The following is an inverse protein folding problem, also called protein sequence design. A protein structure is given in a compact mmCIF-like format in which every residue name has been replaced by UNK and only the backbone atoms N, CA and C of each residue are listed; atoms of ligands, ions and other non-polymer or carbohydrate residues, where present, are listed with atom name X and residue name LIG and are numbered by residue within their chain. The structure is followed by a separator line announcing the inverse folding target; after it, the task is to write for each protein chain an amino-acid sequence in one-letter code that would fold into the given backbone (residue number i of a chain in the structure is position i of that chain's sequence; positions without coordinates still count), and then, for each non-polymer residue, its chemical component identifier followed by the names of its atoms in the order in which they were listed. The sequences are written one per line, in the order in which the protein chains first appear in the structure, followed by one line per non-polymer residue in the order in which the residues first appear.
data_IF_726158914852
#
_entry.id   IF_726158914852
#
_cell.length_a   1.000
_cell.length_b   1.000
_cell.length_c   1.000
_cell.angle_alpha   90.00
_cell.angle_beta   90.00
_cell.angle_gamma   90.00
#
_symmetry.space_group_name_H-M   'P 1'
#
loop_
_entity.id
_entity.type
_entity.pdbx_description
1 polymer ?
#
# COMPACT_ATOMS: atom_id res chain seq x y z
N UNK A 1 -32.31 5.15 -2.31
CA UNK A 1 -31.63 4.35 -2.61
C UNK A 1 -30.30 5.03 -3.00
N UNK A 2 -29.12 4.81 -1.92
CA UNK A 2 -28.39 5.65 -1.68
C UNK A 2 -26.89 5.49 -2.71
N UNK A 3 -26.81 6.32 -3.81
CA UNK A 3 -25.75 7.15 -4.65
C UNK A 3 -24.25 6.85 -4.18
N UNK A 4 -23.87 5.65 -4.06
CA UNK A 4 -22.39 6.06 -3.37
C UNK A 4 -21.43 6.65 -4.60
N UNK A 5 -21.59 7.93 -5.13
CA UNK A 5 -21.20 8.33 -6.46
C UNK A 5 -20.04 9.11 -6.08
N UNK A 6 -20.44 10.29 -5.17
CA UNK A 6 -20.13 12.13 -5.52
C UNK A 6 -18.96 11.76 -4.67
N UNK A 7 -18.57 11.52 -3.48
CA UNK A 7 -17.42 11.68 -2.39
C UNK A 7 -16.29 11.74 -2.58
N UNK A 8 -15.48 11.40 -3.91
CA UNK A 8 -14.30 11.34 -4.10
C UNK A 8 -14.17 12.39 -5.22
N UNK A 9 -15.45 13.31 -5.68
CA UNK A 9 -14.61 14.38 -6.68
C UNK A 9 -14.57 15.63 -6.46
N UNK A 10 -14.55 15.73 -4.64
CA UNK A 10 -14.00 17.22 -4.26
C UNK A 10 -12.66 16.90 -3.68
N UNK A 11 -11.83 15.76 -3.55
CA UNK A 11 -10.79 16.10 -3.13
C UNK A 11 -9.69 16.66 -3.62
N UNK A 12 -8.81 17.19 -3.33
CA UNK A 12 -7.44 17.88 -4.86
C UNK A 12 -6.87 17.04 -4.99
N UNK A 13 -6.60 16.64 -5.67
CA UNK A 13 -5.38 15.47 -6.91
C UNK A 13 -4.20 16.69 -7.21
N UNK A 14 -3.28 15.79 -6.28
CA UNK A 14 -1.70 16.38 -7.32
C UNK A 14 -0.87 15.65 -7.80
N UNK A 15 -0.57 15.85 -8.73
CA UNK A 15 0.66 15.07 -9.44
C UNK A 15 1.92 15.46 -9.39
N UNK A 16 3.13 14.68 -9.04
CA UNK A 16 4.63 14.39 -9.09
C UNK A 16 5.04 13.94 -9.66
N UNK A 17 6.27 14.16 -10.55
CA UNK A 17 6.63 13.72 -11.43
C UNK A 17 8.15 12.77 -10.63
N UNK A 18 8.26 12.98 -9.46
CA UNK A 18 8.95 12.01 -8.53
C UNK A 18 8.32 11.72 -7.35
N UNK A 19 8.31 9.79 -7.58
CA UNK A 19 7.16 9.17 -6.29
C UNK A 19 8.04 9.88 -5.29
N UNK A 20 9.29 9.82 -4.44
CA UNK A 20 9.59 10.40 -2.94
C UNK A 20 8.88 11.85 -2.59
N UNK A 21 8.74 12.72 -3.75
CA UNK A 21 7.68 14.17 -3.63
C UNK A 21 6.03 14.08 -3.25
N UNK A 22 5.84 12.90 -4.20
CA UNK A 22 4.54 12.47 -3.96
C UNK A 22 3.90 11.48 -2.64
N UNK A 23 5.31 11.03 -1.75
CA UNK A 23 5.56 10.57 -0.58
C UNK A 23 5.63 11.49 0.54
N UNK A 24 6.07 12.85 0.32
CA UNK A 24 6.19 13.59 1.61
C UNK A 24 5.41 14.57 1.79
N UNK A 25 5.32 14.09 3.66
CA UNK A 25 3.62 14.21 4.44
C UNK A 25 3.00 13.30 4.25
N UNK A 26 3.16 12.28 3.36
CA UNK A 26 1.75 10.98 3.69
C UNK A 26 1.90 9.95 4.33
N UNK A 27 0.93 9.86 5.34
CA UNK A 27 0.35 9.05 6.16
C UNK A 27 0.61 8.15 5.57
N UNK A 28 0.21 7.42 4.11
CA UNK A 28 0.32 6.26 3.29
C UNK A 28 1.11 6.31 2.19
N UNK A 29 0.97 5.32 1.40
CA UNK A 29 2.00 5.04 0.38
C UNK A 29 1.09 3.71 -0.48
N UNK A 30 0.95 4.12 -1.45
CA UNK A 30 0.00 2.73 -2.03
C UNK A 30 0.73 2.46 -3.52
N UNK A 31 1.43 0.92 -3.58
CA UNK A 31 1.82 0.48 -4.86
C UNK A 31 1.01 0.30 -5.47
N UNK A 32 0.66 0.99 -6.49
CA UNK A 32 -1.01 0.73 -7.80
C UNK A 32 -0.36 -0.24 -8.47
N UNK A 33 0.64 -0.09 -9.46
CA UNK A 33 1.13 -0.13 -10.33
C UNK A 33 2.18 -0.97 -10.20
N UNK A 34 2.97 -1.89 -11.55
CA UNK A 34 3.86 -2.97 -11.22
C UNK A 34 5.51 -2.52 -12.11
N UNK A 35 5.75 -1.32 -12.21
CA UNK A 35 6.06 -0.39 -13.06
C UNK A 35 7.87 -0.87 -12.52
N UNK A 36 8.88 -1.23 -13.13
CA UNK A 36 10.19 -1.40 -12.76
C UNK A 36 10.83 -0.38 -11.69
N UNK A 37 10.46 0.74 -12.11
CA UNK A 37 10.93 1.88 -10.84
C UNK A 37 10.84 1.83 -10.19
N UNK A 38 9.73 1.54 -9.51
CA UNK A 38 9.24 1.01 -8.28
C UNK A 38 9.40 -0.56 -7.33
N UNK A 39 9.96 -1.55 -8.39
CA UNK A 39 10.34 -2.45 -7.30
C UNK A 39 11.47 -2.49 -6.32
N UNK A 40 11.94 -1.58 -6.38
CA UNK A 40 13.16 -1.43 -5.19
C UNK A 40 13.24 -0.30 -4.55
N UNK A 41 12.30 0.31 -4.45
CA UNK A 41 12.27 2.16 -3.58
C UNK A 41 13.44 1.63 -2.49
N UNK A 42 14.02 3.30 -2.14
CA UNK A 42 14.83 3.20 -0.83
C UNK A 42 13.37 3.70 0.49
N UNK A 43 13.58 2.49 1.23
CA UNK A 43 12.14 2.77 2.35
C UNK A 43 12.73 3.36 3.13
N UNK A 44 14.09 3.43 3.37
CA UNK A 44 14.66 4.11 4.72
C UNK A 44 13.97 6.11 4.42
N UNK A 45 14.76 6.56 2.80
CA UNK A 45 13.93 7.27 2.34
C UNK A 45 12.74 7.89 2.55
N UNK A 46 11.92 6.58 1.87
CA UNK A 46 10.28 6.97 2.18
C UNK A 46 9.74 7.04 3.61
N UNK A 47 10.42 6.59 4.51
CA UNK A 47 10.17 6.67 6.60
C UNK A 47 10.38 8.09 7.01
N UNK A 48 11.96 8.68 6.69
CA UNK A 48 11.81 9.97 6.83
C UNK A 48 11.00 10.87 5.78
N UNK A 49 10.49 11.01 4.75
CA UNK A 49 9.75 12.02 3.85
C UNK A 49 8.28 11.63 4.51
N UNK A 50 7.44 10.45 5.00
CA UNK A 50 6.44 10.69 5.26
C UNK A 50 5.74 10.95 6.65
N UNK A 51 4.91 11.06 6.41
CA UNK A 51 4.36 11.70 8.01
C UNK A 51 4.37 10.09 9.06
N UNK A 52 3.26 9.33 8.37
CA UNK A 52 2.85 8.34 8.32
C UNK A 52 4.20 6.87 8.46
N UNK A 53 3.71 6.02 8.22
CA UNK A 53 4.62 4.56 7.95
C UNK A 53 3.93 3.26 7.28
N UNK A 54 2.88 3.61 6.47
CA UNK A 54 1.82 2.64 5.98
C UNK A 54 2.16 2.53 4.98
N UNK A 55 2.34 1.16 4.18
CA UNK A 55 2.66 1.06 2.83
C UNK A 55 1.87 -0.22 2.49
N UNK A 56 1.11 0.30 1.52
CA UNK A 56 0.20 -0.92 0.70
C UNK A 56 0.97 -1.35 -0.78
N UNK A 57 0.75 -2.88 -0.70
CA UNK A 57 1.77 -3.30 -1.96
C UNK A 57 0.49 -3.83 -2.63
N UNK A 58 -0.49 -3.55 -3.46
CA UNK A 58 -1.42 -4.13 -4.05
C UNK A 58 -0.84 -5.10 -5.61
N UNK A 59 0.41 -5.13 -5.21
CA UNK A 59 1.12 -5.84 -6.54
C UNK A 59 1.85 -7.14 -5.86
N UNK A 60 2.22 -6.89 -4.53
CA UNK A 60 2.58 -8.32 -4.28
C UNK A 60 4.54 -7.47 -4.62
N UNK A 61 4.89 -6.67 -4.92
CA UNK A 61 6.44 -6.78 -5.42
C UNK A 61 7.72 -6.41 -3.65
N UNK A 62 6.88 -5.87 -2.79
CA UNK A 62 7.90 -5.75 -1.66
C UNK A 62 8.02 -6.55 -1.15
N UNK A 63 8.80 -7.17 -0.31
CA UNK A 63 9.56 -8.06 0.46
C UNK A 63 9.21 -7.55 1.62
N UNK A 64 9.17 -8.39 3.16
CA UNK A 64 9.20 -7.29 4.39
C UNK A 64 10.56 -7.34 4.92
N UNK A 65 11.16 -8.20 4.67
CA UNK A 65 12.93 -7.78 5.01
C UNK A 65 13.11 -6.47 4.25
N UNK A 66 13.38 -5.97 3.14
CA UNK A 66 13.55 -5.17 2.71
C UNK A 66 12.84 -3.55 3.64
N UNK A 67 11.62 -3.74 3.60
CA UNK A 67 10.91 -2.63 4.44
C UNK A 67 11.40 -2.60 5.60
N UNK A 68 11.75 -3.49 6.84
CA UNK A 68 12.50 -3.33 7.80
C UNK A 68 13.74 -2.24 7.99
N UNK A 69 14.28 -2.05 6.97
CA UNK A 69 15.15 -1.08 7.43
C UNK A 69 14.80 0.09 7.45
N UNK A 70 13.61 0.44 7.00
CA UNK A 70 13.14 1.91 6.69
C UNK A 70 11.88 2.18 8.15
N UNK A 71 11.12 0.61 8.93
CA UNK A 71 10.76 0.68 9.79
C UNK A 71 9.09 0.94 9.31
N UNK A 72 8.67 0.83 8.27
CA UNK A 72 7.77 1.14 7.70
C UNK A 72 6.63 -0.30 7.65
N UNK A 73 5.50 -0.03 7.79
CA UNK A 73 4.62 -1.14 8.11
C UNK A 73 3.96 -1.62 6.69
N UNK A 74 4.37 -2.61 6.28
CA UNK A 74 4.29 -3.44 4.87
C UNK A 74 2.66 -3.99 4.87
N UNK A 75 1.63 -3.91 4.41
CA UNK A 75 1.02 -4.52 3.79
C UNK A 75 0.00 -4.83 2.26
N UNK A 76 0.47 -6.64 2.11
CA UNK A 76 0.45 -6.84 0.94
C UNK A 76 -0.54 -7.56 0.47
N UNK A 77 -1.01 -7.38 -0.53
CA UNK A 77 -2.53 -8.52 -1.18
C UNK A 77 -2.10 -9.99 -1.36
N UNK A 78 -2.58 -10.57 -0.31
CA UNK A 78 -2.63 -11.51 -0.37
C UNK A 78 -3.89 -12.37 -0.97
N UNK A 79 -3.60 -13.54 -1.86
CA UNK A 79 -4.54 -14.22 -2.71
C UNK A 79 -5.45 -14.61 -1.41
N UNK A 80 -6.64 -14.91 -2.00
CA UNK A 80 -7.68 -15.82 -1.35
C UNK A 80 -7.18 -17.84 -0.92
N UNK A 81 -6.14 -17.64 -1.98
CA UNK A 81 -5.93 -19.05 -1.85
C UNK A 81 -4.60 -19.52 -1.00
N UNK A 82 -4.10 -18.31 -0.82
CA UNK A 82 -3.26 -18.40 0.67
C UNK A 82 -3.59 -18.43 1.81
N UNK A 83 -5.33 -17.72 1.66
CA UNK A 83 -5.34 -18.41 2.81
C UNK A 83 -6.36 -19.48 3.35
N UNK A 84 -6.66 -19.82 2.29
CA UNK A 84 -7.20 -21.38 2.25
C UNK A 84 -6.37 -22.41 2.96
N UNK A 85 -5.46 -21.97 2.83
CA UNK A 85 -3.85 -23.56 3.38
C UNK A 85 -3.58 -23.25 4.61
N UNK A 86 -4.50 -22.50 5.59
CA UNK A 86 -3.86 -22.42 6.43
C UNK A 86 -4.70 -22.75 7.85
N UNK A 87 -4.73 -24.40 8.45
CA UNK A 87 -4.94 -24.85 9.04
C UNK A 87 -5.70 -23.92 10.36
N UNK A 88 -6.88 -23.79 10.55
CA UNK A 88 -7.68 -23.31 11.99
C UNK A 88 -7.89 -21.65 11.54
N UNK A 89 -8.16 -21.02 10.52
CA UNK A 89 -9.05 -20.04 9.93
C UNK A 89 -10.10 -20.29 9.31
N UNK A 90 -11.18 -20.52 10.29
CA UNK A 90 -12.76 -20.32 9.94
C UNK A 90 -13.10 -19.34 8.73
N UNK A 91 -14.02 -20.23 7.61
CA UNK A 91 -14.03 -19.88 7.01
C UNK A 91 -15.15 -18.80 7.34
N UNK A 92 -14.99 -17.17 6.24
CA UNK A 92 -16.18 -16.25 6.90
C UNK A 92 -17.23 -16.73 6.11
N UNK A 93 -18.21 -17.08 7.35
CA UNK A 93 -19.69 -17.33 6.34
C UNK A 93 -20.45 -15.87 5.92
N UNK A 94 -20.43 -15.75 4.73
CA UNK A 94 -21.18 -14.24 4.52
C UNK A 94 -22.53 -14.60 4.81
N UNK A 95 -23.99 -13.80 4.81
CA UNK A 95 -25.31 -13.92 4.71
C UNK A 95 -25.30 -13.59 3.31
#
# INVERSE_FOLDING_TARGET
MAALGDSVRNFPIEFFSDPYEAATGADAVILATEWRQYRSPDFVKLAELMRGRALFDGRNQWERDETRGGRVHLRRHRSLSSARNRPGLARPRFP
#
